data_IF_169580507491
#
_entry.id   IF_169580507491
#
_cell.length_a   1.000
_cell.length_b   1.000
_cell.length_c   1.000
_cell.angle_alpha   90.00
_cell.angle_beta   90.00
_cell.angle_gamma   90.00
#
_symmetry.space_group_name_H-M   'P 1'
#
loop_
_entity.id
_entity.type
_entity.pdbx_description
1 polymer ?
#
# COMPACT_ATOMS: atom_id res chain seq x y z
N UNK A 1 2.11 14.64 6.14
CA UNK A 1 1.09 15.57 5.87
C UNK A 1 -0.12 14.95 5.44
N UNK A 2 -1.10 15.53 5.59
CA UNK A 2 -2.55 15.61 4.91
C UNK A 2 -2.12 15.02 3.57
N UNK A 3 -3.45 14.52 2.84
CA UNK A 3 -3.24 14.77 1.45
C UNK A 3 -3.05 16.45 1.15
N UNK A 4 -2.39 16.67 -0.07
CA UNK A 4 -2.26 18.00 -0.38
C UNK A 4 -3.62 18.07 -0.97
N UNK A 5 -4.17 18.96 -1.61
CA UNK A 5 -5.29 19.39 -2.73
C UNK A 5 -5.29 18.17 -4.39
N UNK A 6 -4.43 17.05 -4.04
CA UNK A 6 -4.66 16.42 -5.08
C UNK A 6 -4.97 15.26 -4.87
N UNK A 7 -6.35 15.23 -4.10
CA UNK A 7 -7.63 14.13 -4.05
C UNK A 7 -6.57 12.55 -3.75
N UNK A 8 -7.73 11.70 -3.62
CA UNK A 8 -7.45 10.36 -3.51
C UNK A 8 -6.82 10.01 -4.99
N UNK A 9 -5.68 8.58 -4.73
CA UNK A 9 -4.60 7.84 -5.45
C UNK A 9 -5.73 7.07 -6.05
N UNK A 10 -5.57 6.81 -7.69
CA UNK A 10 -5.82 5.49 -8.23
C UNK A 10 -5.03 3.63 -7.87
N UNK A 11 -3.77 4.57 -7.90
CA UNK A 11 -2.39 3.95 -7.88
C UNK A 11 -1.31 4.11 -7.16
N UNK A 12 -0.86 3.05 -6.11
CA UNK A 12 0.41 3.98 -5.67
C UNK A 12 1.23 2.80 -5.28
N UNK A 13 2.71 3.46 -5.74
CA UNK A 13 4.08 2.65 -5.70
C UNK A 13 4.71 3.00 -4.29
N UNK A 14 5.03 2.14 -3.45
CA UNK A 14 6.07 2.11 -1.96
C UNK A 14 7.08 0.97 -2.62
N UNK A 15 8.58 1.78 -2.77
CA UNK A 15 9.29 1.15 -3.15
C UNK A 15 10.31 1.43 -1.50
N UNK A 16 9.79 1.60 -0.62
CA UNK A 16 11.27 1.35 0.89
C UNK A 16 12.71 0.94 0.72
N UNK A 17 13.12 1.36 1.55
CA UNK A 17 14.19 1.27 1.39
C UNK A 17 14.44 -0.39 1.99
N UNK A 18 14.71 -1.29 1.61
CA UNK A 18 14.45 -2.68 1.85
C UNK A 18 15.15 -3.23 3.67
N UNK A 19 14.53 -4.13 3.92
CA UNK A 19 14.53 -4.78 5.60
C UNK A 19 14.47 -4.29 6.85
N UNK A 20 13.74 -2.32 6.56
CA UNK A 20 13.40 -1.49 7.58
C UNK A 20 11.60 -1.88 8.25
N UNK A 21 11.26 -2.90 7.86
CA UNK A 21 9.80 -2.88 7.67
C UNK A 21 9.12 -1.63 7.40
N UNK A 22 9.66 -0.47 6.56
CA UNK A 22 8.92 0.43 5.98
C UNK A 22 7.62 0.48 4.77
N UNK A 23 7.58 -0.93 4.68
CA UNK A 23 6.45 -1.37 3.77
C UNK A 23 5.13 -1.42 4.35
N UNK A 24 5.16 -1.74 5.06
CA UNK A 24 3.60 -2.09 6.32
C UNK A 24 3.59 -0.63 6.87
N UNK A 25 4.98 0.36 7.03
CA UNK A 25 4.13 1.85 7.50
C UNK A 25 3.81 2.55 6.55
N UNK A 26 4.54 2.55 5.39
CA UNK A 26 3.90 2.86 4.06
C UNK A 26 2.26 2.50 3.97
N UNK A 27 2.26 1.68 3.97
CA UNK A 27 0.70 0.73 3.39
C UNK A 27 -0.16 1.32 4.65
N UNK A 28 -0.09 1.26 6.07
CA UNK A 28 -0.79 2.31 7.05
C UNK A 28 -0.99 3.68 6.96
N UNK A 29 -0.25 4.26 6.79
CA UNK A 29 -0.50 5.88 6.59
C UNK A 29 -1.30 5.73 4.87
N UNK A 30 -0.96 5.19 4.23
CA UNK A 30 -1.85 5.36 2.93
C UNK A 30 -3.09 5.37 3.61
N UNK A 31 -3.68 4.39 4.03
CA UNK A 31 -5.19 4.04 4.33
C UNK A 31 -5.64 5.15 5.36
N UNK A 32 -4.71 5.53 6.83
CA UNK A 32 -5.12 6.57 7.57
C UNK A 32 -5.12 7.65 7.13
N UNK A 33 -4.51 8.09 6.01
CA UNK A 33 -4.38 9.50 5.51
C UNK A 33 -5.32 9.35 4.22
N UNK A 34 -6.34 8.56 3.85
CA UNK A 34 -7.39 8.47 2.73
C UNK A 34 -6.72 8.66 1.19
N UNK A 35 -5.22 8.24 1.44
CA UNK A 35 -4.52 8.92 -0.05
C UNK A 35 -4.81 7.78 -1.24
N UNK A 36 -5.20 6.95 -0.73
CA UNK A 36 -5.87 6.10 -1.89
C UNK A 36 -7.46 5.51 -1.80
N UNK A 37 -7.88 5.88 -3.22
CA UNK A 37 -9.82 5.30 -3.26
C UNK A 37 -9.81 4.18 -2.49
N UNK A 38 -10.97 4.12 -2.69
CA UNK A 38 -11.64 2.61 -2.49
C UNK A 38 -11.64 1.29 -4.18
N UNK A 39 -11.06 0.70 -3.60
CA UNK A 39 -10.41 -0.32 -4.67
C UNK A 39 -9.77 -0.01 -5.87
N UNK A 40 -8.37 1.02 -5.57
CA UNK A 40 -7.51 1.69 -5.66
C UNK A 40 -6.43 0.41 -5.52
N UNK A 41 -5.61 0.76 -6.07
CA UNK A 41 -4.47 -0.18 -6.18
C UNK A 41 -2.84 0.15 -5.34
N UNK A 42 -2.64 -0.49 -4.41
CA UNK A 42 -0.72 -0.43 -3.83
C UNK A 42 -0.22 -1.49 -4.58
N UNK A 43 1.46 -0.84 -5.01
CA UNK A 43 2.44 -1.63 -5.12
C UNK A 43 3.47 -1.73 -4.14
N UNK A 44 3.75 -2.60 -3.76
CA UNK A 44 4.67 -2.49 -2.79
C UNK A 44 5.82 -3.36 -3.15
N UNK A 45 7.12 -3.08 -3.23
CA UNK A 45 8.21 -3.85 -3.53
C UNK A 45 9.12 -3.66 -1.97
N UNK A 46 9.42 -4.96 -2.12
CA UNK A 46 10.24 -5.01 -0.78
C UNK A 46 11.52 -6.28 -1.14
N UNK A 47 12.24 -6.79 -0.17
CA UNK A 47 13.36 -7.69 -0.48
C UNK A 47 12.44 -9.47 -0.52
N UNK A 48 12.94 -10.63 -1.21
CA UNK A 48 11.69 -11.42 -1.79
C UNK A 48 12.19 -11.78 -0.28
N UNK A 49 13.04 -11.67 0.62
CA UNK A 49 12.94 -12.95 1.98
C UNK A 49 12.23 -12.14 2.74
N UNK A 50 11.61 -10.88 2.78
CA UNK A 50 10.90 -10.29 3.78
C UNK A 50 9.03 -10.71 3.62
N UNK A 51 8.35 -10.54 4.78
CA UNK A 51 6.75 -11.52 4.78
C UNK A 51 6.32 -9.95 5.26
N UNK A 52 5.99 -8.96 4.43
CA UNK A 52 5.37 -7.96 5.21
C UNK A 52 3.81 -8.24 5.51
N UNK A 53 3.54 -7.55 6.49
CA UNK A 53 1.93 -7.80 7.04
C UNK A 53 1.09 -7.04 6.50
N UNK A 54 0.28 -7.56 5.64
CA UNK A 54 -0.93 -6.24 4.97
C UNK A 54 -1.62 -5.89 6.20
N UNK A 55 -1.67 -4.42 6.04
CA UNK A 55 -2.50 -3.94 6.99
C UNK A 55 -4.19 -4.07 6.95
N UNK A 56 -4.73 -4.13 8.03
CA UNK A 56 -6.69 -3.92 7.59
C UNK A 56 -6.77 -2.58 6.81
N UNK A 57 -7.98 -2.47 5.98
CA UNK A 57 -8.21 -1.61 5.04
C UNK A 57 -7.20 -2.21 3.55
N UNK A 58 -6.59 -3.15 2.91
CA UNK A 58 -5.74 -3.82 2.08
C UNK A 58 -6.40 -5.12 1.99
N UNK A 59 -6.71 -5.65 0.70
CA UNK A 59 -6.74 -7.23 0.49
C UNK A 59 -5.28 -7.40 -0.37
N UNK A 60 -4.57 -8.48 -0.45
CA UNK A 60 -3.38 -8.69 -1.09
C UNK A 60 -4.36 -9.61 -2.07
N UNK A 61 -3.99 -8.93 -3.56
CA UNK A 61 -4.53 -9.88 -4.96
C UNK A 61 -3.59 -10.25 -5.36
N UNK A 62 -2.08 -10.19 -5.43
CA UNK A 62 -0.78 -11.10 -6.01
C UNK A 62 0.24 -10.62 -5.57
N UNK A 63 0.84 -11.65 -5.42
CA UNK A 63 2.40 -11.46 -5.34
C UNK A 63 3.47 -12.00 -5.42
N UNK A 64 4.23 -11.42 -6.45
CA UNK A 64 5.57 -12.23 -7.40
C UNK A 64 6.70 -11.65 -6.81
N UNK A 65 8.00 -12.90 -7.09
CA UNK A 65 9.06 -12.83 -6.71
C UNK A 65 9.95 -13.11 -8.09
N UNK A 66 10.84 -11.84 -7.87
CA UNK A 66 11.73 -11.60 -9.11
C UNK A 66 13.29 -11.70 -8.19
N UNK A 67 13.89 -12.35 -8.22
CA UNK A 67 15.27 -12.74 -7.83
C UNK A 67 15.48 -12.37 -6.47
N UNK A 68 15.91 -11.43 -5.79
CA UNK A 68 16.14 -10.63 -4.29
C UNK A 68 15.00 -10.30 -3.94
N UNK A 69 14.16 -9.63 -4.66
CA UNK A 69 12.96 -8.66 -4.71
C UNK A 69 11.61 -9.54 -4.69
N UNK A 70 10.50 -9.28 -4.08
CA UNK A 70 9.00 -9.35 -4.47
C UNK A 70 8.30 -7.92 -4.50
N UNK A 71 7.39 -8.27 -5.47
CA UNK A 71 6.55 -7.40 -5.57
C UNK A 71 5.05 -7.73 -5.24
N UNK A 72 4.26 -7.02 -4.05
CA UNK A 72 2.95 -7.01 -3.58
C UNK A 72 1.92 -5.81 -4.02
N UNK A 73 1.13 -6.24 -4.94
CA UNK A 73 -0.43 -6.06 -5.53
C UNK A 73 -1.32 -6.31 -4.33
N UNK A 74 -1.24 -4.80 -3.68
CA UNK A 74 -2.45 -4.80 -2.77
C UNK A 74 -4.01 -4.17 -3.54
N UNK A 75 -5.47 -4.33 -2.87
CA UNK A 75 -6.34 -3.42 -3.08
C UNK A 75 -7.06 -2.66 -1.96
N UNK A 76 -7.38 -1.53 -1.89
CA UNK A 76 -7.77 -0.67 -1.04
C UNK A 76 -9.21 -1.11 -1.04
N UNK A 77 -9.92 -1.86 0.43
CA UNK A 77 -10.92 -2.59 0.73
C UNK A 77 -11.70 -1.16 1.50
N UNK A 78 -10.99 -0.72 1.91
CA UNK A 78 -11.53 0.45 2.87
C UNK A 78 -13.27 1.38 2.36
N UNK A 79 -13.68 1.28 3.29
CA UNK A 79 -15.03 1.54 2.54
C UNK A 79 -14.72 3.10 2.31
N UNK A 80 -15.77 3.61 1.50
CA UNK A 80 -14.94 5.27 1.43
C UNK A 80 -16.05 5.75 2.15
N UNK A 81 -15.40 6.81 3.73
CA UNK A 81 -15.68 7.71 4.15
C UNK A 81 -16.47 7.89 3.88
N UNK A 82 -18.31 7.92 3.99
CA UNK A 82 -18.95 9.55 3.61
C UNK A 82 -18.70 10.47 3.84
N UNK A 83 -18.54 11.70 2.31
CA UNK A 83 -18.01 12.36 2.67
C UNK A 83 -18.79 13.46 3.29
N UNK A 84 -18.15 14.84 4.46
CA UNK A 84 -19.31 15.41 4.82
C UNK A 84 -19.97 16.45 3.69
#
# INVERSE_FOLDING_TARGET
>A
GPPGNMGEFDLIFADPPYGQSLGEAALREVVEKGWIRPGGIAILEESADSAPEIPEGFEEMDRRRYADTQIVILRNTSALAPSP
#
